data_IF_749013778286
#
_entry.id   IF_749013778286
#
_cell.length_a   1.000
_cell.length_b   1.000
_cell.length_c   1.000
_cell.angle_alpha   90.00
_cell.angle_beta   90.00
_cell.angle_gamma   90.00
#
_symmetry.space_group_name_H-M   'P 1'
#
loop_
_entity.id
_entity.type
_entity.pdbx_description
1 polymer ?
#
# COMPACT_ATOMS: atom_id res chain seq x y z
N UNK A 1 7.75 22.31 11.08
CA UNK A 1 7.07 21.02 10.86
C UNK A 1 5.85 20.93 9.75
N UNK A 2 7.06 20.16 8.37
CA UNK A 2 6.26 20.50 7.19
C UNK A 2 5.38 19.84 6.66
N UNK A 3 3.70 19.95 6.57
CA UNK A 3 2.88 19.31 6.29
C UNK A 3 2.79 18.65 4.77
N UNK A 4 3.38 17.17 5.10
CA UNK A 4 3.64 16.55 4.31
C UNK A 4 2.12 15.46 4.01
N UNK A 5 1.40 15.07 2.59
CA UNK A 5 0.57 14.35 2.25
C UNK A 5 -0.94 15.24 2.24
N UNK A 6 -1.19 15.86 1.31
CA UNK A 6 -2.47 16.35 0.28
C UNK A 6 -2.97 15.77 -0.73
N UNK A 7 -4.15 14.91 0.30
CA UNK A 7 -5.17 14.80 -0.75
C UNK A 7 -5.38 14.69 -1.90
N UNK A 8 -5.92 13.06 -1.89
CA UNK A 8 -7.74 12.21 -2.63
C UNK A 8 -7.58 11.68 -3.97
N UNK A 9 -8.07 10.35 -3.29
CA UNK A 9 -8.96 9.53 -3.97
C UNK A 9 -9.48 9.69 -5.43
N UNK A 10 -8.39 8.58 -6.34
CA UNK A 10 -9.66 7.62 -6.80
C UNK A 10 -9.43 6.32 -6.29
N UNK A 11 -9.91 5.70 -5.14
CA UNK A 11 -10.28 4.11 -5.08
C UNK A 11 -8.91 4.04 -4.15
N UNK A 12 -8.66 4.27 -3.37
CA UNK A 12 -8.12 3.58 -1.90
C UNK A 12 -6.34 3.76 -1.63
N UNK A 13 -5.40 5.23 -3.15
CA UNK A 13 -4.44 5.82 -2.53
C UNK A 13 -4.69 7.12 -1.68
N UNK A 14 -3.89 6.89 -0.84
CA UNK A 14 -3.81 7.95 0.04
C UNK A 14 -2.76 9.18 -1.01
N UNK A 15 -1.90 8.78 -0.80
CA UNK A 15 -0.53 9.52 -1.56
C UNK A 15 0.10 9.12 -2.45
N UNK A 16 0.67 9.77 -3.75
CA UNK A 16 1.87 9.46 -4.78
C UNK A 16 2.96 10.43 -4.76
N UNK A 17 3.62 10.14 -4.55
CA UNK A 17 4.76 11.15 -4.22
C UNK A 17 6.51 10.18 -5.39
N UNK A 18 6.92 11.22 -6.49
CA UNK A 18 7.58 11.34 -6.99
C UNK A 18 9.13 11.06 -6.48
N UNK A 19 9.81 9.95 -6.56
CA UNK A 19 11.34 10.04 -5.92
C UNK A 19 11.97 10.46 -7.29
N UNK A 20 13.58 10.23 -6.75
CA UNK A 20 14.72 10.58 -7.72
C UNK A 20 14.44 10.87 -9.22
N UNK A 21 13.12 12.05 -9.34
CA UNK A 21 12.99 12.66 -10.11
C UNK A 21 12.21 11.80 -11.44
N UNK A 22 10.88 11.00 -10.70
CA UNK A 22 10.40 10.13 -11.33
C UNK A 22 10.77 8.61 -11.79
N UNK A 23 11.87 8.12 -11.23
CA UNK A 23 12.88 7.19 -11.46
C UNK A 23 12.03 5.80 -9.97
N UNK A 24 11.47 6.44 -9.47
CA UNK A 24 10.93 5.71 -8.59
C UNK A 24 9.39 6.22 -7.92
N UNK A 25 8.52 5.95 -7.34
CA UNK A 25 7.37 6.77 -6.79
C UNK A 25 6.92 6.12 -4.84
N UNK A 26 6.79 6.82 -4.57
CA UNK A 26 6.33 6.20 -2.95
C UNK A 26 4.34 5.97 -3.10
N UNK A 27 4.01 5.32 -3.01
CA UNK A 27 2.41 5.18 -2.56
C UNK A 27 2.17 5.07 -1.50
N UNK A 28 0.92 5.63 -0.58
CA UNK A 28 0.53 5.23 0.66
C UNK A 28 -0.87 4.71 0.41
N UNK A 29 -1.51 3.42 0.37
CA UNK A 29 -2.69 2.07 0.43
C UNK A 29 -3.36 2.26 1.28
N UNK A 30 -4.27 2.38 1.80
CA UNK A 30 -4.64 1.78 2.78
C UNK A 30 -5.24 0.54 2.42
N UNK A 31 -4.92 -0.60 3.48
CA UNK A 31 -5.28 -1.67 3.36
C UNK A 31 -6.93 -2.49 4.10
N UNK A 32 -7.87 -2.06 2.84
CA UNK A 32 -9.45 -2.32 3.53
C UNK A 32 -10.26 -4.01 3.43
N UNK A 33 -10.71 -4.21 3.97
CA UNK A 33 -11.60 -5.24 4.49
C UNK A 33 -11.06 -6.49 4.87
N UNK A 34 -11.50 -7.55 5.05
CA UNK A 34 -11.04 -8.51 5.50
C UNK A 34 -9.80 -9.67 5.00
N UNK A 35 -9.64 -10.86 5.60
CA UNK A 35 -8.49 -11.99 5.06
C UNK A 35 -9.61 -12.46 3.84
N UNK A 36 -10.65 -12.61 3.78
CA UNK A 36 -11.63 -12.88 3.16
C UNK A 36 -12.13 -12.26 1.50
N UNK A 37 -11.96 -11.11 1.94
CA UNK A 37 -12.56 -9.87 0.55
C UNK A 37 -11.58 -9.37 0.69
N UNK A 38 -9.99 -8.99 1.04
CA UNK A 38 -8.94 -8.58 0.70
C UNK A 38 -7.58 -9.74 0.11
N UNK A 39 -7.22 -9.13 -0.73
CA UNK A 39 -5.76 -9.87 -1.21
C UNK A 39 -4.66 -9.67 -0.18
N UNK A 40 -4.91 -8.80 0.85
CA UNK A 40 -3.47 -7.91 1.52
C UNK A 40 -3.77 -8.21 2.88
N UNK A 41 -4.98 -7.92 3.48
CA UNK A 41 -5.34 -8.15 5.06
C UNK A 41 -5.40 -9.63 5.77
N UNK A 42 -4.58 -9.47 6.44
CA UNK A 42 -4.30 -10.66 7.32
C UNK A 42 -2.78 -11.66 6.52
N UNK A 43 -2.33 -10.79 5.80
CA UNK A 43 -1.38 -12.11 4.93
C UNK A 43 0.37 -10.93 5.59
N UNK A 44 1.28 -12.56 5.52
CA UNK A 44 3.09 -11.23 5.85
C UNK A 44 2.71 -10.75 4.44
N UNK A 45 3.95 -9.67 4.42
CA UNK A 45 4.56 -9.10 3.84
C UNK A 45 5.37 -9.98 2.77
N UNK A 46 5.61 -10.81 2.69
CA UNK A 46 6.57 -12.18 2.28
C UNK A 46 5.41 -12.54 1.29
N UNK A 47 3.84 -12.99 1.83
CA UNK A 47 3.00 -13.64 1.32
C UNK A 47 1.91 -12.67 0.43
N UNK A 48 2.34 -11.45 0.35
CA UNK A 48 1.83 -10.50 -0.98
C UNK A 48 2.44 -10.78 -1.87
N UNK A 49 1.58 -11.60 -2.79
CA UNK A 49 1.96 -11.67 -3.91
C UNK A 49 2.65 -9.70 -5.00
N UNK A 50 3.27 -9.48 -4.82
CA UNK A 50 3.63 -7.86 -5.21
C UNK A 50 4.39 -8.15 -6.67
N UNK A 51 3.62 -6.68 -7.61
CA UNK A 51 4.43 -6.50 -8.83
C UNK A 51 5.79 -6.86 -8.59
N UNK A 52 6.32 -7.16 -10.35
CA UNK A 52 7.64 -6.70 -9.90
C UNK A 52 8.08 -5.26 -9.53
N UNK A 53 9.21 -4.82 -8.80
CA UNK A 53 9.42 -3.58 -8.86
C UNK A 53 8.53 -2.72 -8.20
N UNK A 54 7.80 -3.43 -7.06
CA UNK A 54 7.18 -3.02 -5.86
C UNK A 54 7.89 -3.60 -4.75
N UNK A 55 8.05 -2.70 -3.85
CA UNK A 55 8.37 -2.97 -2.41
C UNK A 55 7.60 -2.22 -1.19
N UNK A 56 7.26 -2.84 -0.23
CA UNK A 56 6.58 -2.48 0.97
C UNK A 56 7.52 -1.97 2.21
N UNK A 57 7.51 -0.75 2.29
CA UNK A 57 8.49 -0.35 3.24
C UNK A 57 8.18 -0.34 4.67
N UNK A 58 7.19 0.11 4.94
CA UNK A 58 6.62 0.69 5.89
C UNK A 58 4.96 0.57 6.44
N UNK A 59 4.83 -0.45 7.18
CA UNK A 59 3.00 -0.09 7.01
C UNK A 59 2.64 1.52 8.65
N UNK A 60 1.84 1.93 8.55
CA UNK A 60 1.59 2.91 9.57
C UNK A 60 0.34 2.28 10.26
N UNK A 61 0.22 2.03 11.60
CA UNK A 61 -0.91 1.72 12.17
C UNK A 61 -1.32 2.82 13.18
N UNK A 62 -2.52 2.99 13.29
CA UNK A 62 -2.24 4.64 13.81
C UNK A 62 -1.80 4.96 13.93
N UNK A 63 -0.82 5.71 15.20
CA UNK A 63 0.29 6.35 14.95
C UNK A 63 1.88 5.70 15.30
N UNK A 64 2.08 4.56 15.01
CA UNK A 64 2.74 3.72 15.15
C UNK A 64 3.68 3.71 13.56
N UNK A 65 4.99 3.54 13.32
CA UNK A 65 5.47 3.16 12.08
C UNK A 65 6.13 1.95 12.40
N UNK A 66 5.55 0.77 11.66
CA UNK A 66 6.22 -0.67 11.32
C UNK A 66 7.23 -0.96 10.16
N UNK A 67 8.64 -0.90 10.47
CA UNK A 67 8.98 -1.30 9.11
C UNK A 67 9.19 -2.49 8.39
N UNK A 68 9.10 -2.42 7.35
CA UNK A 68 7.84 -3.59 6.24
C UNK A 68 8.90 -4.61 6.15
N UNK A 69 9.12 -5.86 7.41
CA UNK A 69 10.07 -6.74 7.24
C UNK A 69 8.91 -7.79 6.86
N UNK A 70 9.42 -8.95 6.15
CA UNK A 70 9.04 -10.05 5.47
C UNK A 70 7.93 -10.60 6.35
N UNK A 71 8.27 -10.76 8.10
CA UNK A 71 6.85 -11.42 8.56
C UNK A 71 5.70 -10.34 9.11
N UNK A 72 5.82 -9.43 8.94
CA UNK A 72 4.80 -7.98 9.38
C UNK A 72 3.69 -8.48 8.97
N UNK A 73 2.35 -8.62 9.31
CA UNK A 73 1.24 -9.00 9.43
C UNK A 73 0.64 -7.63 8.87
N UNK A 74 0.05 -7.32 7.81
CA UNK A 74 -1.19 -6.18 7.44
C UNK A 74 -2.02 -6.89 7.90
N UNK A 75 -2.86 -5.44 8.85
CA UNK A 75 -4.53 -5.74 9.16
C UNK A 75 -4.93 -4.64 8.22
N UNK A 76 -6.33 -4.69 8.46
CA UNK A 76 -7.39 -4.04 8.09
C UNK A 76 -7.32 -2.49 8.65
N UNK A 77 -7.23 -1.37 7.94
CA UNK A 77 -6.71 -0.26 7.81
C UNK A 77 -5.52 0.28 8.34
N UNK A 78 -4.72 -0.17 8.11
CA UNK A 78 -3.03 -0.46 7.68
C UNK A 78 -2.98 0.53 6.60
N UNK A 79 -1.93 1.29 7.10
CA UNK A 79 -1.13 2.19 5.34
C UNK A 79 -0.53 1.36 4.92
N UNK A 80 -0.17 1.31 4.28
CA UNK A 80 0.79 0.47 3.67
C UNK A 80 1.72 1.75 2.63
N UNK A 81 2.99 1.58 3.28
CA UNK A 81 4.12 2.64 2.40
C UNK A 81 4.49 1.30 1.16
N UNK A 82 4.61 1.78 -0.27
CA UNK A 82 4.86 1.28 -1.26
C UNK A 82 5.81 1.85 -2.08
N UNK A 83 6.71 1.10 -2.28
CA UNK A 83 7.85 2.31 -3.46
C UNK A 83 7.82 1.03 -4.84
N UNK A 84 7.62 1.92 -5.99
CA UNK A 84 7.37 1.56 -7.15
C UNK A 84 8.80 1.93 -7.96
N UNK A 85 9.01 1.12 -9.08
CA UNK A 85 10.28 1.79 -9.76
C UNK A 85 9.89 2.40 -10.59
N UNK A 86 8.58 2.65 -11.23
CA UNK A 86 8.02 3.61 -12.05
C UNK A 86 6.49 3.72 -12.06
N UNK A 87 6.24 4.44 -12.86
CA UNK A 87 4.47 4.84 -12.50
C UNK A 87 3.16 3.78 -13.30
N UNK A 88 4.34 2.73 -14.35
CA UNK A 88 3.75 2.23 -15.19
C UNK A 88 3.03 1.14 -13.84
N UNK A 89 3.56 0.84 -12.63
CA UNK A 89 3.50 -0.59 -11.75
C UNK A 89 2.48 0.34 -10.80
N UNK A 90 2.27 1.23 -10.65
CA UNK A 90 1.28 2.20 -9.83
C UNK A 90 -0.23 1.24 -9.87
N UNK A 91 -1.05 1.13 -11.19
CA UNK A 91 -2.41 0.23 -11.57
C UNK A 91 -2.13 -1.06 -10.91
N UNK A 92 -1.15 -2.02 -11.12
CA UNK A 92 -0.65 -3.33 -10.14
C UNK A 92 -0.93 -3.50 -8.67
N UNK A 93 -0.27 -1.88 -8.47
CA UNK A 93 -0.67 -1.81 -6.88
C UNK A 93 -1.53 -1.53 -6.46
N UNK A 94 -2.43 -0.54 -6.93
CA UNK A 94 -3.53 -0.08 -6.64
C UNK A 94 -4.77 -1.21 -7.00
N UNK A 95 -4.80 -2.20 -7.85
CA UNK A 95 -5.43 -3.95 -7.99
C UNK A 95 -5.41 -4.49 -7.12
N UNK A 96 -4.25 -4.43 -6.37
CA UNK A 96 -3.64 -5.60 -5.57
C UNK A 96 -4.48 -4.87 -4.21
N UNK A 97 -4.59 -3.48 -3.66
CA UNK A 97 -5.47 -3.54 -2.38
C UNK A 97 -6.80 -3.06 -2.31
N UNK A 98 -7.49 -3.05 -3.90
CA UNK A 98 -9.36 -3.31 -4.30
C UNK A 98 -9.88 -4.48 -3.30
N UNK A 99 -11.04 -4.50 -2.64
CA UNK A 99 -11.46 -5.28 -1.82
C UNK A 99 -12.19 -6.07 -2.93
N UNK A 100 -12.71 -7.02 -2.93
CA UNK A 100 -13.74 -7.87 -3.44
C UNK A 100 -15.18 -7.40 -3.73
N UNK A 101 -15.76 -6.63 -4.66
CA UNK A 101 -17.32 -5.90 -4.04
C UNK A 101 -18.19 -7.05 -4.25
N UNK A 102 -18.02 -8.56 -3.70
CA UNK A 102 -18.82 -9.45 -3.93
C UNK A 102 -19.62 -9.88 -2.66
N UNK A 103 -19.85 -9.20 -1.61
CA UNK A 103 -19.75 -9.89 -0.28
C UNK A 103 -20.45 -9.14 0.48
N UNK A 104 -21.96 -8.37 0.26
CA UNK A 104 -23.62 -8.16 0.85
C UNK A 104 -24.21 -9.47 1.08
#
# INVERSE_FOLDING_TARGET
IGSLLAYVRQGDVAAVHSLRRGAAEALELVAHGDRQSSRVVGRRIDEVDLPKGATIGAVVRGDEVIMGHRNTIIESDDHVIVFVINKAIVRKVEKLFQVNLGFF
#
